data_IF_088007832711
#
_entry.id   IF_088007832711
#
_cell.length_a   1.000
_cell.length_b   1.000
_cell.length_c   1.000
_cell.angle_alpha   90.00
_cell.angle_beta   90.00
_cell.angle_gamma   90.00
#
_symmetry.space_group_name_H-M   'P 1'
#
loop_
_entity.id
_entity.type
_entity.pdbx_description
1 polymer ?
#
# COMPACT_ATOMS: atom_id res chain seq x y z
N UNK A 1 -7.26 21.62 49.88
CA UNK A 1 -6.46 20.14 50.72
C UNK A 1 -5.63 19.73 49.12
N UNK A 2 -4.23 20.10 48.73
CA UNK A 2 -3.74 19.22 47.88
C UNK A 2 -2.97 17.86 48.51
N UNK A 3 -3.65 16.86 48.40
CA UNK A 3 -2.90 15.48 48.25
C UNK A 3 -1.44 15.20 48.47
N UNK A 4 -0.70 15.08 48.93
CA UNK A 4 1.15 15.01 48.96
C UNK A 4 1.12 13.15 48.67
N UNK A 5 1.02 13.23 47.45
CA UNK A 5 1.32 12.02 46.42
C UNK A 5 2.56 11.45 47.25
N UNK A 6 2.93 9.95 47.94
CA UNK A 6 4.35 9.61 47.98
C UNK A 6 4.76 9.30 47.42
N UNK A 7 6.35 9.58 47.19
CA UNK A 7 7.37 9.17 46.29
C UNK A 7 7.27 7.70 45.60
N UNK A 8 6.35 6.43 46.07
CA UNK A 8 6.01 5.57 45.45
C UNK A 8 4.87 5.35 44.43
N UNK A 9 4.05 6.37 44.58
CA UNK A 9 3.14 6.71 43.11
C UNK A 9 3.24 7.44 42.55
N UNK A 10 4.54 8.55 42.48
CA UNK A 10 5.13 8.94 41.01
C UNK A 10 5.79 8.35 40.23
N UNK A 11 6.90 7.03 41.45
CA UNK A 11 7.79 6.47 40.21
C UNK A 11 6.90 5.49 39.61
N UNK A 12 5.14 4.66 39.82
CA UNK A 12 4.48 4.05 39.39
C UNK A 12 3.84 4.34 37.67
N UNK A 13 4.38 5.62 38.10
CA UNK A 13 3.83 6.89 36.64
C UNK A 13 4.54 6.72 35.31
N UNK A 14 5.64 6.20 35.54
CA UNK A 14 6.77 6.36 34.93
C UNK A 14 7.67 5.27 34.47
N UNK A 15 7.23 3.87 34.72
CA UNK A 15 7.76 2.57 34.33
C UNK A 15 7.79 2.90 32.01
N UNK A 16 8.45 3.75 32.06
CA UNK A 16 9.31 3.94 30.46
C UNK A 16 9.09 2.66 30.03
N UNK A 17 7.83 1.80 29.28
CA UNK A 17 7.79 0.58 28.56
C UNK A 17 8.95 0.68 27.70
N UNK A 18 9.88 0.32 27.27
CA UNK A 18 10.84 0.40 26.78
C UNK A 18 10.01 -0.82 25.33
N UNK A 19 9.96 0.60 24.12
CA UNK A 19 9.51 -0.35 23.08
C UNK A 19 10.45 -0.35 22.32
N UNK A 20 10.64 -1.54 21.72
CA UNK A 20 12.31 -1.40 20.60
C UNK A 20 11.68 -1.23 19.11
N UNK A 21 13.05 -0.49 18.68
CA UNK A 21 12.31 0.31 17.35
C UNK A 21 11.96 -0.79 16.63
N UNK A 22 10.93 -0.31 15.60
CA UNK A 22 11.21 -1.33 14.82
C UNK A 22 12.14 -1.25 13.47
N UNK A 23 11.92 -2.59 12.78
CA UNK A 23 12.75 -2.56 11.94
C UNK A 23 13.09 -2.12 10.69
N UNK A 24 14.00 -1.72 9.82
CA UNK A 24 14.15 -1.28 8.85
C UNK A 24 13.09 -1.73 7.64
N UNK A 25 12.54 -2.76 7.55
CA UNK A 25 11.48 -3.35 6.57
C UNK A 25 10.21 -3.24 7.24
N UNK A 26 9.62 -3.09 8.65
CA UNK A 26 8.64 -2.74 8.65
C UNK A 26 8.37 -0.81 8.90
N UNK A 27 9.25 -0.55 8.57
CA UNK A 27 9.31 1.13 8.58
C UNK A 27 9.04 1.25 7.36
N UNK A 28 9.70 0.65 5.94
CA UNK A 28 9.09 0.42 4.65
C UNK A 28 7.73 0.15 4.33
N UNK A 29 7.44 -1.14 5.26
CA UNK A 29 6.04 -1.16 4.72
C UNK A 29 4.97 -0.50 5.30
N UNK A 30 5.08 0.11 6.51
CA UNK A 30 4.25 1.59 7.02
C UNK A 30 4.54 2.45 6.11
N UNK A 31 5.66 2.82 4.98
CA UNK A 31 5.68 4.01 3.89
C UNK A 31 4.65 3.19 2.61
N UNK A 32 4.70 1.98 2.46
CA UNK A 32 3.56 1.92 1.53
C UNK A 32 2.04 2.38 1.88
N UNK A 33 1.80 3.52 0.79
CA UNK A 33 0.32 4.25 1.38
C UNK A 33 -0.58 3.59 0.34
N UNK A 34 -0.52 2.52 -0.80
CA UNK A 34 -1.53 2.03 -1.37
C UNK A 34 -0.60 1.38 -2.91
N UNK A 35 -1.54 0.61 -3.48
CA UNK A 35 -1.27 0.06 -4.60
C UNK A 35 -1.83 0.95 -5.60
N UNK A 36 -1.25 1.20 -7.35
CA UNK A 36 -1.70 2.02 -8.25
C UNK A 36 -1.51 1.28 -9.56
N UNK A 37 -2.77 0.68 -10.33
CA UNK A 37 -2.50 -0.02 -11.58
C UNK A 37 -2.54 0.73 -12.66
N UNK A 38 -1.56 1.09 -13.45
CA UNK A 38 -1.71 1.83 -14.73
C UNK A 38 -1.59 0.84 -16.15
N UNK A 39 -3.01 1.36 -16.34
CA UNK A 39 -2.79 0.91 -17.96
C UNK A 39 -2.42 1.95 -19.08
N UNK A 40 -1.43 1.15 -19.56
CA UNK A 40 -0.41 1.41 -20.44
C UNK A 40 -1.31 0.97 -22.24
N UNK A 41 -0.91 1.89 -22.87
CA UNK A 41 -1.56 2.00 -24.69
C UNK A 41 -0.75 1.20 -25.29
N UNK A 42 -0.95 0.92 -26.27
CA UNK A 42 0.66 0.07 -27.42
C UNK A 42 1.55 0.93 -27.41
N UNK A 43 1.54 2.22 -28.13
CA UNK A 43 2.18 3.45 -27.66
C UNK A 43 3.15 3.35 -26.39
N UNK A 44 2.90 3.08 -25.59
CA UNK A 44 3.44 2.92 -23.90
C UNK A 44 2.93 4.20 -23.46
N UNK A 45 2.33 4.76 -24.03
CA UNK A 45 1.70 5.92 -22.91
C UNK A 45 0.87 5.51 -21.78
N UNK A 46 0.74 6.37 -20.81
CA UNK A 46 -0.79 5.96 -19.97
C UNK A 46 -1.72 6.55 -19.80
N UNK A 47 -2.83 5.63 -20.36
CA UNK A 47 -3.94 5.96 -20.68
C UNK A 47 -5.01 6.06 -19.26
N UNK A 48 -4.83 5.05 -18.32
CA UNK A 48 -5.65 5.04 -17.33
C UNK A 48 -4.79 4.51 -15.78
N UNK A 49 -4.97 5.53 -14.84
CA UNK A 49 -4.29 5.17 -13.91
C UNK A 49 -5.44 4.77 -13.09
N UNK A 50 -5.70 3.63 -11.80
CA UNK A 50 -6.40 3.42 -11.21
C UNK A 50 -5.82 2.57 -9.59
N UNK A 51 -6.51 3.01 -8.73
CA UNK A 51 -6.18 2.71 -7.10
C UNK A 51 -6.62 1.10 -6.50
N UNK A 52 -7.67 0.65 -7.47
CA UNK A 52 -7.78 -0.63 -7.13
C UNK A 52 -8.53 -1.55 -8.70
N UNK A 53 -8.32 -3.04 -8.82
CA UNK A 53 -8.55 -3.66 -9.34
C UNK A 53 -10.08 -3.56 -10.16
N UNK A 54 -10.92 -3.00 -9.47
CA UNK A 54 -12.30 -2.62 -9.51
C UNK A 54 -12.59 -1.51 -10.36
N UNK A 55 -11.72 -0.66 -10.12
CA UNK A 55 -11.19 0.55 -11.15
C UNK A 55 -11.14 0.49 -12.82
N UNK A 56 -10.04 -1.06 -12.71
CA UNK A 56 -9.42 -1.45 -13.93
C UNK A 56 -10.83 -2.32 -14.92
N UNK A 57 -11.26 -2.94 -14.07
CA UNK A 57 -12.60 -3.23 -14.34
C UNK A 57 -13.63 -2.36 -14.80
N UNK A 58 -13.90 -1.30 -14.53
CA UNK A 58 -14.79 0.10 -14.55
C UNK A 58 -14.69 -0.07 -15.99
N UNK A 59 -12.82 0.85 -16.16
CA UNK A 59 -12.25 1.11 -17.57
C UNK A 59 -12.51 -0.21 -18.98
N UNK A 60 -12.36 -1.37 -18.03
CA UNK A 60 -12.24 -1.79 -19.47
C UNK A 60 -13.49 -3.07 -19.34
N UNK A 61 -14.56 -3.18 -19.30
CA UNK A 61 -15.53 -4.12 -18.82
C UNK A 61 -15.23 -5.35 -19.40
N UNK A 62 -14.30 -5.63 -20.35
CA UNK A 62 -14.43 -6.89 -21.23
C UNK A 62 -13.21 -7.56 -20.49
N UNK A 63 -12.27 -7.26 -19.84
CA UNK A 63 -12.05 -8.26 -18.85
C UNK A 63 -12.67 -9.01 -17.77
N UNK A 64 -12.11 -9.90 -17.46
CA UNK A 64 -11.90 -10.96 -16.20
C UNK A 64 -11.45 -10.43 -15.13
N UNK A 65 -12.05 -10.10 -14.03
CA UNK A 65 -11.84 -9.19 -12.80
C UNK A 65 -10.91 -10.60 -11.81
N UNK A 66 -11.59 -12.07 -11.93
CA UNK A 66 -10.85 -13.25 -11.11
C UNK A 66 -9.15 -13.12 -12.05
N UNK A 67 -9.01 -12.66 -13.21
CA UNK A 67 -7.66 -13.14 -14.32
C UNK A 67 -6.76 -12.52 -13.49
N UNK A 68 -7.59 -10.80 -13.05
CA UNK A 68 -6.41 -9.63 -12.40
C UNK A 68 -6.37 -9.77 -11.68
N UNK A 69 -7.06 -9.99 -10.54
CA UNK A 69 -6.82 -10.62 -9.15
C UNK A 69 -6.00 -11.63 -9.01
N UNK A 70 -6.09 -12.51 -9.60
CA UNK A 70 -5.35 -13.92 -9.91
C UNK A 70 -3.60 -13.79 -10.17
N UNK A 71 -4.13 -13.09 -11.40
CA UNK A 71 -2.20 -12.26 -12.21
C UNK A 71 -1.62 -11.50 -10.81
N UNK A 72 -2.17 -10.41 -10.25
CA UNK A 72 -1.44 -9.78 -9.19
C UNK A 72 -1.52 -10.23 -8.00
N UNK A 73 -2.08 -11.29 -7.45
CA UNK A 73 -1.50 -12.17 -6.09
C UNK A 73 -0.61 -12.86 -6.25
N UNK A 74 0.05 -13.26 -7.85
CA UNK A 74 1.25 -14.03 -7.94
C UNK A 74 2.36 -12.79 -8.03
N UNK A 75 2.36 -11.67 -7.72
CA UNK A 75 2.88 -10.73 -8.06
C UNK A 75 3.52 -10.69 -9.36
N UNK A 76 2.91 -11.20 -10.12
CA UNK A 76 3.04 -11.05 -11.70
C UNK A 76 2.88 -9.92 -12.60
N UNK A 77 4.23 -9.49 -12.78
CA UNK A 77 3.56 -8.04 -13.87
C UNK A 77 5.10 -8.44 -14.94
N UNK A 78 4.24 -7.35 -15.98
CA UNK A 78 2.64 -6.71 -16.38
C UNK A 78 2.02 -7.50 -16.78
N UNK A 79 0.57 -7.32 -16.33
CA UNK A 79 -0.29 -8.14 -16.99
C UNK A 79 -1.00 -7.56 -18.69
N UNK A 80 -0.28 -8.69 -19.09
CA UNK A 80 -0.72 -7.86 -21.18
C UNK A 80 -2.34 -8.42 -21.58
N UNK A 81 -2.69 -7.81 -21.69
CA UNK A 81 -4.36 -7.64 -22.64
C UNK A 81 -4.46 -7.91 -23.67
N UNK A 82 -5.24 -8.84 -24.54
CA UNK A 82 -5.38 -9.09 -25.77
C UNK A 82 -5.75 -8.22 -26.96
N UNK A 83 -5.69 -7.06 -26.08
CA UNK A 83 -5.79 -5.55 -27.64
C UNK A 83 -4.50 -5.31 -27.08
N UNK A 84 -3.45 -6.07 -26.63
CA UNK A 84 -2.57 -5.34 -26.48
C UNK A 84 -1.92 -4.04 -25.32
N UNK A 85 -2.74 -3.76 -24.85
CA UNK A 85 -2.54 -3.09 -23.61
C UNK A 85 -1.76 -3.48 -22.54
N UNK A 86 -1.08 -2.97 -21.51
CA UNK A 86 -0.10 -3.47 -20.37
C UNK A 86 -0.45 -3.03 -19.24
N UNK A 87 -0.85 -3.50 -18.58
CA UNK A 87 -1.10 -3.11 -16.91
C UNK A 87 0.09 -3.30 -16.16
N UNK A 88 0.42 -2.20 -15.48
CA UNK A 88 1.34 -2.10 -14.85
C UNK A 88 0.71 -1.81 -13.25
N UNK A 89 1.53 -2.58 -12.31
CA UNK A 89 1.25 -2.02 -10.96
C UNK A 89 2.39 -1.66 -10.21
N UNK A 90 2.31 -0.36 -9.53
CA UNK A 90 2.94 0.57 -9.56
C UNK A 90 3.01 0.94 -7.65
N UNK A 91 3.56 0.16 -6.69
CA UNK A 91 3.63 0.31 -5.14
C UNK A 91 3.81 2.24 -4.90
N UNK A 92 3.11 2.61 -4.67
CA UNK A 92 3.36 4.16 -3.96
C UNK A 92 3.41 4.07 -2.52
N UNK A 93 4.80 4.89 -2.39
CA UNK A 93 5.87 5.12 -1.54
C UNK A 93 5.37 6.29 -0.45
N UNK A 94 4.81 6.57 0.28
CA UNK A 94 4.96 7.94 1.07
C UNK A 94 6.25 8.62 1.19
N UNK A 95 6.26 9.96 0.40
CA UNK A 95 7.52 10.28 0.13
C UNK A 95 7.86 11.20 1.24
N UNK A 96 9.37 11.59 1.59
CA UNK A 96 9.77 12.04 3.20
C UNK A 96 10.22 13.67 2.61
N UNK A 97 9.11 13.90 2.77
CA UNK A 97 8.75 15.88 3.09
C UNK A 97 10.19 16.08 3.66
#
# INVERSE_FOLDING_TARGET
MSKTRTLNELRQTRDAVYTPPMSHQEKMAQRLVGDIYVIMDENGNPAVACDDVACLIQARPEWSAQELTSHFDQHAEPFVAANGEKVHHVRRKKQRV
#
